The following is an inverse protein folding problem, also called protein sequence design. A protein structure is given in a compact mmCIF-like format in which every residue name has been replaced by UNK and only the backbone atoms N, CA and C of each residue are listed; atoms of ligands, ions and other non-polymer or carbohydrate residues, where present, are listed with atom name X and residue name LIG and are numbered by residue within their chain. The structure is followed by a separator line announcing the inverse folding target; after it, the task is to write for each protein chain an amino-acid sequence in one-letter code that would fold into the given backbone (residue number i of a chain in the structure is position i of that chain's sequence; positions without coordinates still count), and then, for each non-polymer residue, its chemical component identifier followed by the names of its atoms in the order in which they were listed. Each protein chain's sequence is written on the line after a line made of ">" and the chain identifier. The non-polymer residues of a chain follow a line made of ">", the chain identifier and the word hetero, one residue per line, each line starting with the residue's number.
data_IF_621140193515
#
_entry.id   IF_621140193515
#
_cell.length_a   1.000
_cell.length_b   1.000
_cell.length_c   1.000
_cell.angle_alpha   90.00
_cell.angle_beta   90.00
_cell.angle_gamma   90.00
#
_symmetry.space_group_name_H-M   'P 1'
#
loop_
_entity.id
_entity.type
_entity.pdbx_description
1 polymer ?
#
# COMPACT_ATOMS: atom_id res chain seq x y z
N UNK A 1 -19.61 6.29 25.82
CA UNK A 1 -18.06 6.74 25.76
C UNK A 1 -16.89 6.34 26.44
N UNK A 2 -16.64 5.23 26.15
CA UNK A 2 -15.37 4.31 27.01
C UNK A 2 -14.30 4.68 26.61
N UNK A 3 -13.58 5.18 27.22
CA UNK A 3 -11.93 5.55 27.18
C UNK A 3 -11.54 4.54 26.69
N UNK A 4 -10.92 3.87 25.55
CA UNK A 4 -9.90 2.32 25.91
C UNK A 4 -8.74 2.80 26.28
N UNK A 5 -8.57 1.90 27.63
CA UNK A 5 -7.77 2.19 28.21
C UNK A 5 -6.16 1.69 27.69
N UNK A 6 -5.06 2.66 27.47
CA UNK A 6 -3.86 2.61 26.81
C UNK A 6 -3.39 1.80 27.36
N UNK A 7 -2.68 0.36 26.87
CA UNK A 7 -2.32 -0.14 27.05
C UNK A 7 -0.74 0.45 27.25
N UNK A 8 0.19 -0.02 27.93
CA UNK A 8 1.60 0.62 28.32
C UNK A 8 2.28 0.04 26.88
N UNK A 9 3.33 0.80 26.36
CA UNK A 9 3.88 -0.09 25.13
C UNK A 9 4.92 -0.96 25.75
N UNK A 10 4.95 -2.14 24.77
CA UNK A 10 5.54 -3.50 25.01
C UNK A 10 4.13 -4.48 25.90
N UNK A 11 3.14 -3.95 26.55
CA UNK A 11 2.23 -4.96 27.19
C UNK A 11 1.18 -5.24 25.71
N UNK A 12 1.50 -5.40 24.59
CA UNK A 12 0.46 -5.86 23.84
C UNK A 12 0.81 -7.49 23.31
N UNK A 13 0.17 -8.05 23.70
CA UNK A 13 0.58 -9.66 23.54
C UNK A 13 0.26 -9.63 22.72
N UNK A 14 1.54 -10.75 22.10
CA UNK A 14 1.90 -11.61 20.75
C UNK A 14 0.39 -12.34 20.30
N UNK A 15 -0.13 -11.43 19.44
CA UNK A 15 -1.11 -12.84 18.80
C UNK A 15 -0.48 -13.50 17.90
N UNK A 16 -1.12 -14.43 17.24
CA UNK A 16 -0.83 -15.53 16.41
C UNK A 16 -0.93 -14.59 14.79
N UNK A 17 0.04 -14.99 14.04
CA UNK A 17 0.02 -14.26 12.37
C UNK A 17 -1.30 -15.51 11.65
N UNK A 18 -2.00 -14.77 11.66
CA UNK A 18 -3.02 -15.62 10.56
C UNK A 18 -2.15 -15.31 8.72
N UNK A 19 -2.32 -16.31 8.07
CA UNK A 19 -1.72 -16.64 6.75
C UNK A 19 -2.95 -16.15 6.11
N UNK A 20 -2.74 -14.84 5.17
CA UNK A 20 -3.62 -14.66 4.19
C UNK A 20 -4.06 -16.00 2.93
N UNK A 21 -5.28 -15.84 3.05
CA UNK A 21 -5.91 -16.93 2.47
C UNK A 21 -5.37 -16.58 0.57
N UNK A 22 -4.98 -17.67 0.22
CA UNK A 22 -4.81 -18.58 -1.07
C UNK A 22 -5.75 -17.98 -2.11
N UNK A 23 -5.15 -16.69 -3.18
CA UNK A 23 -6.57 -16.32 -3.99
C UNK A 23 -6.12 -17.45 -5.15
N UNK A 24 -6.98 -17.49 -6.24
CA UNK A 24 -6.43 -18.93 -7.20
C UNK A 24 -6.92 -18.05 -8.55
N UNK A 25 -7.26 -16.93 -8.88
CA UNK A 25 -7.64 -16.06 -9.77
C UNK A 25 -6.67 -14.64 -9.57
N UNK A 26 -5.86 -14.10 -10.47
CA UNK A 26 -4.66 -13.36 -11.02
C UNK A 26 -5.83 -11.75 -10.64
N UNK A 27 -5.67 -11.14 -10.32
CA UNK A 27 -6.05 -9.30 -9.85
C UNK A 27 -7.08 -9.25 -9.11
N UNK A 28 -7.85 -10.56 -8.72
CA UNK A 28 -9.03 -10.57 -7.53
C UNK A 28 -8.41 -9.91 -6.50
N UNK A 29 -7.38 -10.20 -5.86
CA UNK A 29 -6.84 -8.93 -4.67
C UNK A 29 -5.51 -8.65 -4.56
N UNK A 30 -5.23 -7.19 -4.62
CA UNK A 30 -4.49 -6.83 -5.03
C UNK A 30 -3.31 -6.03 -3.75
N UNK A 31 -2.70 -5.89 -3.20
CA UNK A 31 -2.31 -4.79 -2.45
C UNK A 31 -1.64 -3.97 -3.08
N UNK A 32 -1.99 -2.07 -2.45
CA UNK A 32 -1.29 -0.96 -3.15
C UNK A 32 -0.53 -0.50 -1.99
N UNK A 33 0.36 0.33 -2.39
CA UNK A 33 0.84 0.78 -0.88
C UNK A 33 1.54 2.25 -1.81
N UNK A 34 1.76 3.33 -0.92
CA UNK A 34 2.73 4.52 -1.71
C UNK A 34 3.92 4.82 -0.89
N UNK A 35 4.83 4.98 -1.59
CA UNK A 35 6.21 5.23 -0.98
C UNK A 35 6.59 6.71 -1.45
N UNK A 36 6.42 7.66 -0.52
CA UNK A 36 6.98 8.94 -0.42
C UNK A 36 6.86 9.83 0.78
N UNK A 37 6.97 10.64 0.48
CA UNK A 37 7.80 11.68 -0.50
C UNK A 37 9.36 11.26 -0.54
N UNK A 38 9.91 11.33 -1.68
CA UNK A 38 11.21 10.94 -1.91
C UNK A 38 11.50 12.41 -2.16
N UNK A 39 13.22 12.40 -1.61
CA UNK A 39 13.76 13.99 -1.34
C UNK A 39 15.16 13.72 -1.99
N UNK A 40 16.03 13.87 -2.81
CA UNK A 40 15.21 15.36 -3.91
C UNK A 40 14.45 14.64 -4.37
N UNK A 41 13.05 15.39 -5.27
CA UNK A 41 12.46 14.88 -6.32
C UNK A 41 13.02 14.70 -7.61
N UNK A 42 12.67 13.94 -8.32
CA UNK A 42 13.32 13.64 -9.50
C UNK A 42 12.92 15.34 -10.73
N UNK A 43 13.65 15.22 -11.41
CA UNK A 43 13.62 16.34 -12.60
C UNK A 43 12.01 16.69 -12.73
N UNK A 44 11.27 15.73 -13.36
CA UNK A 44 10.12 15.80 -13.73
C UNK A 44 8.66 15.81 -12.30
N UNK A 45 9.59 16.23 -11.25
CA UNK A 45 8.51 16.66 -10.02
C UNK A 45 7.90 14.85 -9.46
N UNK A 46 8.21 14.04 -10.00
CA UNK A 46 7.90 13.06 -9.41
C UNK A 46 8.54 12.69 -8.03
N UNK A 47 7.27 12.48 -7.04
CA UNK A 47 7.79 12.18 -5.59
C UNK A 47 7.33 10.97 -4.78
N UNK A 48 6.59 10.40 -5.26
CA UNK A 48 5.61 9.31 -4.71
C UNK A 48 5.85 8.08 -5.76
N UNK A 49 5.86 6.90 -5.30
CA UNK A 49 5.59 5.92 -6.09
C UNK A 49 4.71 4.80 -5.90
N UNK A 50 3.27 5.11 -6.47
CA UNK A 50 2.15 4.10 -6.07
C UNK A 50 3.02 2.58 -6.19
N UNK A 51 2.98 1.56 -5.40
CA UNK A 51 2.81 0.25 -6.27
C UNK A 51 1.81 -1.21 -5.86
N UNK A 52 1.56 -1.69 -6.84
CA UNK A 52 0.72 -2.77 -6.87
C UNK A 52 1.03 -4.12 -6.63
N UNK A 53 0.55 -4.71 -6.27
CA UNK A 53 1.16 -6.46 -5.99
C UNK A 53 -0.09 -6.80 -6.14
N UNK A 54 -0.02 -7.97 -7.15
CA UNK A 54 -1.28 -9.19 -6.88
C UNK A 54 -0.95 -10.23 -6.17
N UNK A 55 -2.21 -10.74 -4.88
CA UNK A 55 -1.78 -11.59 -4.16
C UNK A 55 -1.90 -13.13 -5.02
N UNK A 56 -1.85 -13.58 -6.02
CA UNK A 56 -2.13 -14.89 -6.98
C UNK A 56 -0.89 -14.96 -7.42
N UNK A 57 -0.36 -14.46 -8.21
CA UNK A 57 0.51 -14.35 -9.06
C UNK A 57 2.44 -13.85 -8.85
N UNK A 58 2.05 -12.86 -7.95
CA UNK A 58 3.09 -12.10 -6.98
C UNK A 58 3.45 -11.47 -8.20
N UNK A 59 2.72 -10.48 -9.18
CA UNK A 59 3.02 -9.71 -9.85
C UNK A 59 3.27 -8.34 -9.74
N UNK A 60 4.09 -7.40 -9.59
CA UNK A 60 4.14 -6.47 -8.60
C UNK A 60 4.80 -5.02 -9.98
N UNK A 61 3.70 -4.26 -10.01
CA UNK A 61 3.79 -2.54 -10.61
C UNK A 61 4.50 -1.61 -10.00
N UNK A 62 4.79 -1.20 -10.23
CA UNK A 62 5.33 0.65 -9.52
C UNK A 62 5.51 1.92 -10.20
N UNK A 63 4.36 2.93 -10.27
CA UNK A 63 3.98 3.83 -10.91
C UNK A 63 4.11 5.13 -10.22
N UNK A 64 5.25 6.13 -10.99
CA UNK A 64 5.65 7.41 -10.16
C UNK A 64 4.80 8.26 -10.28
N UNK A 65 4.54 9.06 -9.01
CA UNK A 65 3.02 10.01 -9.15
C UNK A 65 3.88 11.20 -8.43
N UNK A 66 3.48 12.17 -8.76
CA UNK A 66 3.66 13.72 -8.37
C UNK A 66 3.20 13.75 -6.95
N UNK A 67 1.70 13.71 -6.59
CA UNK A 67 1.00 14.08 -5.79
C UNK A 67 0.19 12.70 -5.39
N UNK A 68 -0.43 12.56 -4.23
CA UNK A 68 -1.10 11.51 -3.84
C UNK A 68 -2.77 11.62 -3.59
N UNK A 69 -3.25 12.78 -4.63
CA UNK A 69 -4.76 12.65 -4.06
C UNK A 69 -5.44 11.33 -5.24
N UNK A 70 -6.57 11.63 -4.46
CA UNK A 70 -7.41 10.11 -5.19
C UNK A 70 -7.45 10.39 -6.52
N UNK A 71 -7.69 11.24 -7.34
CA UNK A 71 -7.72 11.29 -8.75
C UNK A 71 -6.49 10.92 -9.82
N UNK A 72 -5.42 11.45 -8.83
CA UNK A 72 -3.59 10.98 -9.94
C UNK A 72 -3.47 9.19 -9.40
N UNK A 73 -3.77 8.88 -8.02
CA UNK A 73 -3.88 7.88 -7.74
C UNK A 73 -5.42 6.26 -8.58
N UNK A 74 -6.03 7.02 -8.92
CA UNK A 74 -7.37 6.33 -9.76
C UNK A 74 -7.04 6.30 -11.23
N UNK A 75 -6.14 7.27 -11.65
CA UNK A 75 -5.82 7.00 -13.00
C UNK A 75 -4.46 6.43 -13.14
N UNK A 76 -3.58 6.29 -12.08
CA UNK A 76 -2.39 5.69 -12.23
C UNK A 76 -2.88 4.16 -12.09
N UNK A 77 -4.09 3.92 -11.57
CA UNK A 77 -4.68 2.25 -11.31
C UNK A 77 -5.24 1.65 -12.35
N UNK A 78 -6.12 2.90 -13.39
CA UNK A 78 -6.93 2.62 -14.35
C UNK A 78 -5.35 1.71 -15.80
N UNK A 79 -4.57 2.73 -16.03
CA UNK A 79 -3.45 2.61 -16.46
C UNK A 79 -2.43 1.48 -16.56
N UNK A 80 -2.71 0.57 -15.46
CA UNK A 80 -2.17 -0.47 -15.12
C UNK A 80 -2.68 -1.79 -15.90
#
# INVERSE_FOLDING_TARGET
>A
MTCVRRLKKGAVPRVPLEKVPLIDTPFKRVAIDLVGPINPPREAGHRFILTLVDYTTRFAEAVPLHKIDTESVAEAMVDI
#
